data_IF_168290096177
#
_entry.id   IF_168290096177
#
_cell.length_a   1.000
_cell.length_b   1.000
_cell.length_c   1.000
_cell.angle_alpha   90.00
_cell.angle_beta   90.00
_cell.angle_gamma   90.00
#
_symmetry.space_group_name_H-M   'P 1'
#
loop_
_entity.id
_entity.type
_entity.pdbx_description
1 polymer ?
#
# COMPACT_ATOMS: atom_id res chain seq x y z
N UNK A 1 21.99 -6.46 -14.45
CA UNK A 1 20.89 -7.67 -14.21
C UNK A 1 19.68 -8.57 -15.78
N UNK A 2 20.01 -9.48 -14.86
CA UNK A 2 18.91 -10.67 -16.16
C UNK A 2 17.81 -10.28 -16.27
N UNK A 3 17.24 -9.85 -17.24
CA UNK A 3 15.77 -9.47 -18.18
C UNK A 3 15.53 -10.68 -18.36
N UNK A 4 15.78 -11.86 -17.46
CA UNK A 4 14.84 -12.96 -17.46
C UNK A 4 13.45 -13.27 -16.89
N UNK A 5 12.12 -13.58 -16.87
CA UNK A 5 11.22 -13.32 -16.00
C UNK A 5 11.80 -14.02 -14.55
N UNK A 6 11.28 -13.83 -13.30
CA UNK A 6 11.62 -13.95 -12.93
C UNK A 6 10.09 -15.00 -11.71
N UNK A 7 10.08 -16.09 -10.85
CA UNK A 7 9.15 -16.52 -10.56
C UNK A 7 9.06 -16.71 -9.15
N UNK A 8 8.19 -15.87 -8.03
CA UNK A 8 7.79 -16.35 -6.69
C UNK A 8 6.97 -17.71 -6.95
N UNK A 9 7.60 -18.92 -5.74
CA UNK A 9 6.68 -19.24 -5.20
C UNK A 9 5.69 -18.56 -3.81
N UNK A 10 4.43 -19.23 -3.83
CA UNK A 10 3.41 -18.53 -3.04
C UNK A 10 2.62 -19.88 -2.26
N UNK A 11 2.49 -19.82 -0.65
CA UNK A 11 1.51 -21.18 -0.26
C UNK A 11 0.17 -20.09 -0.39
N UNK A 12 -0.57 -21.24 -0.90
CA UNK A 12 -2.15 -20.38 -1.34
C UNK A 12 -2.87 -21.71 -0.70
N UNK A 13 -3.64 -20.88 0.58
CA UNK A 13 -4.38 -21.41 1.46
C UNK A 13 -6.03 -21.50 0.66
N UNK A 14 -6.29 -23.26 0.44
CA UNK A 14 -7.37 -23.17 -0.13
C UNK A 14 -8.78 -22.93 0.59
N UNK A 15 -9.67 -21.51 0.25
CA UNK A 15 -11.32 -21.54 0.55
C UNK A 15 -11.67 -22.76 -0.46
N UNK A 16 -12.65 -23.28 -0.36
CA UNK A 16 -13.89 -23.90 -1.19
C UNK A 16 -15.15 -22.86 -1.50
N UNK A 17 -15.91 -22.57 -2.20
CA UNK A 17 -16.99 -21.83 -2.44
C UNK A 17 -18.27 -22.11 -1.11
N UNK A 18 -18.87 -21.17 -1.18
CA UNK A 18 -20.35 -21.35 -0.73
C UNK A 18 -21.01 -20.58 -1.40
N UNK A 19 -22.38 -21.01 -1.33
CA UNK A 19 -23.45 -20.71 -2.16
C UNK A 19 -25.02 -19.74 -1.67
N UNK A 20 -25.24 -18.46 -1.96
CA UNK A 20 -26.62 -18.50 -1.41
C UNK A 20 -27.62 -17.49 -2.13
N UNK A 21 -28.94 -17.48 -1.37
CA UNK A 21 -30.04 -17.07 -2.60
C UNK A 21 -29.93 -15.35 -2.84
N UNK A 22 -29.98 -15.04 -3.90
CA UNK A 22 -29.98 -13.59 -4.38
C UNK A 22 -31.63 -12.96 -4.28
N UNK A 23 -32.02 -11.67 -3.95
CA UNK A 23 -32.87 -11.05 -3.63
C UNK A 23 -33.48 -10.39 -4.90
N UNK A 24 -34.56 -10.15 -5.63
CA UNK A 24 -35.10 -10.03 -7.22
C UNK A 24 -35.18 -8.20 -7.41
N UNK A 25 -34.40 -7.62 -6.36
CA UNK A 25 -34.16 -6.18 -6.67
C UNK A 25 -32.80 -5.81 -6.85
N UNK A 26 -31.67 -7.42 -6.64
CA UNK A 26 -30.48 -7.39 -6.51
C UNK A 26 -29.87 -6.98 -7.65
N UNK A 27 -29.09 -6.61 -8.38
CA UNK A 27 -28.66 -6.76 -9.91
C UNK A 27 -27.18 -7.21 -9.89
N UNK A 28 -27.21 -8.08 -8.90
CA UNK A 28 -25.49 -8.88 -8.70
C UNK A 28 -24.82 -7.98 -7.39
N UNK A 29 -24.03 -8.64 -6.44
CA UNK A 29 -23.09 -8.04 -5.70
C UNK A 29 -22.04 -8.51 -6.80
N UNK A 30 -20.83 -8.32 -6.75
CA UNK A 30 -20.14 -8.24 -7.19
C UNK A 30 -19.09 -8.83 -6.00
N UNK A 31 -19.28 -8.38 -5.34
CA UNK A 31 -17.87 -8.91 -4.29
C UNK A 31 -18.43 -10.05 -3.59
N UNK A 32 -17.55 -11.55 -3.01
CA UNK A 32 -17.61 -12.83 -1.74
C UNK A 32 -15.75 -12.56 -1.47
N UNK A 33 -15.52 -12.21 -0.34
CA UNK A 33 -14.35 -11.71 0.46
C UNK A 33 -13.21 -11.98 -0.18
N UNK A 34 -12.12 -11.28 -0.20
CA UNK A 34 -11.14 -11.05 -1.64
C UNK A 34 -11.92 -11.68 -2.75
N UNK A 35 -12.74 -10.87 -3.54
CA UNK A 35 -13.58 -11.73 -4.39
C UNK A 35 -13.24 -11.68 -5.69
N UNK A 36 -12.93 -10.30 -6.06
CA UNK A 36 -12.41 -10.54 -6.97
C UNK A 36 -10.90 -9.87 -7.17
N UNK A 37 -10.57 -10.68 -8.46
CA UNK A 37 -8.82 -10.00 -8.80
C UNK A 37 -8.61 -8.85 -8.05
N UNK A 38 -9.40 -7.94 -7.76
CA UNK A 38 -8.90 -6.18 -7.75
C UNK A 38 -9.01 -6.32 -6.09
N UNK A 39 -9.62 -7.37 -5.33
CA UNK A 39 -8.78 -7.27 -4.24
C UNK A 39 -7.60 -7.65 -3.68
N UNK A 40 -6.49 -8.00 -4.82
CA UNK A 40 -5.12 -8.94 -4.88
C UNK A 40 -4.36 -7.39 -4.81
N UNK A 41 -3.68 -7.60 -3.53
CA UNK A 41 -2.83 -6.21 -3.28
C UNK A 41 -0.82 -6.89 -3.82
N UNK A 42 -0.06 -6.61 -4.05
CA UNK A 42 1.32 -6.60 -4.06
C UNK A 42 1.69 -5.63 -3.02
N UNK A 43 2.59 -5.56 -1.91
CA UNK A 43 2.84 -4.95 -0.77
C UNK A 43 4.54 -5.40 -0.56
N UNK A 44 5.36 -4.18 -0.79
CA UNK A 44 6.31 -4.33 -0.63
C UNK A 44 6.62 -4.54 1.06
N UNK A 45 7.85 -4.79 1.52
CA UNK A 45 8.15 -4.77 3.06
C UNK A 45 7.73 -3.38 3.72
N UNK A 46 6.82 -3.39 4.93
CA UNK A 46 6.70 -2.26 5.31
C UNK A 46 7.47 -1.49 6.11
N UNK A 47 7.84 -0.02 6.04
CA UNK A 47 8.87 1.12 6.71
C UNK A 47 7.74 1.96 7.84
N UNK A 48 8.29 1.84 8.89
CA UNK A 48 7.60 2.45 9.98
C UNK A 48 8.66 3.96 9.97
N UNK A 49 7.79 4.79 9.83
CA UNK A 49 8.63 6.41 9.96
C UNK A 49 8.49 6.67 11.60
N UNK A 50 8.92 6.64 12.76
CA UNK A 50 9.04 7.00 13.58
C UNK A 50 10.88 7.78 14.19
N UNK A 51 10.51 8.85 13.49
CA UNK A 51 11.29 10.37 14.20
C UNK A 51 11.20 10.82 15.44
N UNK A 52 12.34 10.26 16.37
CA UNK A 52 12.69 10.50 17.99
C UNK A 52 11.66 9.49 18.19
N UNK A 53 11.50 8.55 17.86
CA UNK A 53 10.75 7.38 18.33
C UNK A 53 9.51 7.41 18.42
N UNK A 54 8.86 8.34 18.25
CA UNK A 54 6.85 8.28 17.65
C UNK A 54 6.79 8.04 16.43
N UNK A 55 5.81 6.98 16.31
CA UNK A 55 5.79 6.80 15.13
C UNK A 55 4.52 7.77 14.35
N UNK A 56 5.08 8.12 12.89
CA UNK A 56 4.25 9.35 12.21
C UNK A 56 4.18 8.68 11.32
N UNK A 57 4.40 7.88 10.74
CA UNK A 57 3.28 6.88 9.43
C UNK A 57 3.92 5.63 8.91
N UNK A 58 3.18 4.98 8.70
CA UNK A 58 3.87 3.72 8.12
C UNK A 58 3.58 3.61 6.51
N UNK A 59 4.66 3.43 5.45
CA UNK A 59 4.84 3.24 4.48
C UNK A 59 5.59 2.02 3.69
N UNK A 60 5.00 1.85 2.38
CA UNK A 60 5.20 1.00 1.41
C UNK A 60 4.61 0.77 0.42
N UNK A 61 5.48 0.70 -0.75
CA UNK A 61 5.29 0.27 -1.97
C UNK A 61 3.78 -0.50 -2.04
N UNK A 62 3.16 -0.36 -2.79
CA UNK A 62 2.11 -1.37 -3.12
C UNK A 62 1.56 -0.83 -4.62
N UNK A 63 0.89 -2.01 -5.23
CA UNK A 63 -0.25 -1.93 -6.91
C UNK A 63 -1.13 -3.18 -6.67
N UNK A 64 -2.04 -2.67 -7.11
CA UNK A 64 -3.51 -3.34 -7.13
C UNK A 64 -3.55 -3.83 -8.56
N UNK A 65 -2.69 -4.91 -8.89
CA UNK A 65 -2.64 -4.77 -10.53
C UNK A 65 -4.02 -5.74 -10.91
N UNK A 66 -5.41 -5.97 -10.45
CA UNK A 66 -6.41 -6.08 -11.00
C UNK A 66 -7.11 -5.14 -10.97
N UNK A 67 -6.72 -4.10 -10.37
CA UNK A 67 -8.27 -2.77 -10.23
C UNK A 67 -8.03 -2.36 -11.63
N UNK A 68 -10.16 -2.23 -11.11
CA UNK A 68 -10.67 -1.28 -12.68
C UNK A 68 -10.43 -0.08 -13.03
N UNK A 69 -9.39 0.74 -11.85
CA UNK A 69 -8.98 1.61 -12.41
C UNK A 69 -7.23 1.65 -12.80
N UNK A 70 -7.22 2.01 -13.68
CA UNK A 70 -5.22 1.88 -14.84
C UNK A 70 -4.54 2.34 -13.93
N UNK A 71 -4.97 3.91 -13.03
CA UNK A 71 -3.64 4.09 -12.79
C UNK A 71 -3.51 3.60 -11.28
N UNK A 72 -4.44 3.06 -10.78
CA UNK A 72 -4.20 1.59 -9.60
C UNK A 72 -3.37 0.42 -9.80
N UNK A 73 -3.36 0.26 -10.86
CA UNK A 73 -2.72 -0.56 -11.62
C UNK A 73 -0.67 -0.54 -11.52
N UNK A 74 -0.46 0.69 -11.48
CA UNK A 74 1.21 1.12 -11.67
C UNK A 74 1.17 1.34 -9.62
N UNK A 75 2.04 0.75 -9.88
CA UNK A 75 2.88 0.79 -8.29
C UNK A 75 3.18 2.26 -8.02
N UNK A 76 2.42 2.33 -6.29
CA UNK A 76 2.60 3.83 -6.00
C UNK A 76 3.12 3.36 -4.49
N UNK A 77 3.33 4.29 -3.94
CA UNK A 77 3.67 4.55 -2.08
C UNK A 77 2.40 4.24 -1.29
N UNK A 78 1.88 3.84 -1.16
CA UNK A 78 1.02 3.47 -0.11
C UNK A 78 1.87 4.02 1.52
N UNK A 79 0.85 5.48 1.97
CA UNK A 79 1.32 6.04 2.94
C UNK A 79 0.06 6.26 4.41
N UNK A 80 0.17 5.45 5.07
CA UNK A 80 -0.59 5.87 6.50
C UNK A 80 -0.27 6.83 7.18
N UNK A 81 -1.00 7.90 7.95
CA UNK A 81 -0.80 8.24 8.91
C UNK A 81 -0.92 7.67 10.54
N UNK A 82 0.04 7.83 11.69
CA UNK A 82 0.09 6.88 12.59
C UNK A 82 -1.04 8.34 13.42
N UNK A 83 -1.66 7.75 14.48
CA UNK A 83 -2.41 8.01 15.53
C UNK A 83 -1.44 9.16 16.08
N UNK A 84 -1.48 10.58 15.92
CA UNK A 84 -1.14 11.51 15.89
C UNK A 84 -1.97 12.48 16.64
N UNK A 85 -3.50 12.22 16.52
CA UNK A 85 -4.52 13.04 17.13
C UNK A 85 -4.47 12.65 18.87
N UNK A 86 -4.03 14.38 19.07
CA UNK A 86 -3.68 14.65 20.89
C UNK A 86 -4.10 16.05 20.74
N UNK A 87 -4.55 16.28 22.16
CA UNK A 87 -3.81 18.09 22.20
C UNK A 87 -2.67 18.16 22.86
N UNK A 88 -2.07 18.94 22.49
CA UNK A 88 -0.75 19.19 22.57
C UNK A 88 -0.50 20.68 23.57
N UNK A 89 0.71 20.88 24.34
CA UNK A 89 1.39 21.92 25.08
C UNK A 89 2.59 22.41 24.04
N UNK A 90 2.69 24.02 23.89
CA UNK A 90 3.40 24.27 23.03
C UNK A 90 4.60 24.17 22.57
N UNK A 91 5.30 23.00 23.62
CA UNK A 91 6.48 22.66 23.40
C UNK A 91 6.57 21.51 22.43
N UNK A 92 5.18 20.80 22.78
CA UNK A 92 4.82 19.46 22.16
C UNK A 92 4.31 19.43 20.55
N UNK A 93 3.65 20.73 20.61
CA UNK A 93 3.83 21.49 19.28
C UNK A 93 4.90 22.06 18.36
N UNK A 94 5.62 22.17 18.76
CA UNK A 94 6.85 22.51 18.40
C UNK A 94 7.90 21.30 17.49
N UNK A 95 7.94 20.19 19.12
CA UNK A 95 8.71 18.90 18.66
C UNK A 95 7.83 18.20 17.75
N UNK A 96 6.07 18.31 17.52
CA UNK A 96 5.29 17.67 16.36
C UNK A 96 5.93 17.88 14.98
N UNK A 97 6.22 19.64 14.63
CA UNK A 97 6.26 20.20 13.81
C UNK A 97 7.85 19.62 13.18
N UNK A 98 8.72 19.14 14.06
CA UNK A 98 9.83 19.35 13.88
C UNK A 98 9.83 17.54 13.43
N UNK A 99 8.92 16.69 13.98
CA UNK A 99 9.21 15.24 13.42
C UNK A 99 8.48 14.94 12.44
N UNK A 100 7.63 15.87 11.91
CA UNK A 100 6.79 16.01 10.88
C UNK A 100 7.80 16.26 9.59
N UNK A 101 8.78 17.58 10.14
CA UNK A 101 10.14 17.41 8.91
C UNK A 101 10.68 16.51 8.49
N UNK A 102 11.10 15.83 9.86
CA UNK A 102 11.87 14.48 9.49
C UNK A 102 10.84 13.52 8.60
N UNK A 103 9.71 13.41 9.10
CA UNK A 103 9.08 12.12 8.35
C UNK A 103 8.85 12.37 7.00
N UNK A 104 8.83 13.65 7.13
CA UNK A 104 8.90 14.17 5.26
C UNK A 104 10.12 14.15 4.38
N UNK A 105 11.19 14.95 5.37
CA UNK A 105 12.76 13.58 4.54
C UNK A 105 12.41 12.38 3.99
N UNK A 106 12.12 11.75 5.21
CA UNK A 106 11.99 10.07 4.93
C UNK A 106 10.97 9.81 3.81
N UNK A 107 9.75 10.17 3.41
CA UNK A 107 8.90 10.16 2.40
C UNK A 107 9.34 10.18 0.90
N UNK A 108 10.57 11.74 1.25
CA UNK A 108 11.12 11.84 -0.21
C UNK A 108 11.94 10.85 -0.63
N UNK A 109 12.79 10.59 0.10
CA UNK A 109 13.62 9.43 -0.08
C UNK A 109 12.90 8.39 -0.48
N UNK A 110 11.78 7.57 -0.25
CA UNK A 110 11.05 6.48 -0.31
C UNK A 110 10.73 6.77 -1.79
N UNK A 111 10.18 7.97 -2.00
CA UNK A 111 9.03 8.41 -3.62
C UNK A 111 10.43 8.13 -4.35
N UNK A 112 11.64 8.79 -3.99
CA UNK A 112 12.90 8.75 -5.34
C UNK A 112 13.07 6.98 -5.06
N UNK A 113 12.85 6.37 -3.99
CA UNK A 113 13.58 5.14 -4.48
C UNK A 113 12.52 4.07 -5.27
N UNK A 114 11.08 4.31 -4.77
CA UNK A 114 10.23 3.96 -6.02
C UNK A 114 10.35 4.68 -7.35
N UNK A 115 10.82 5.51 -7.99
CA UNK A 115 10.91 5.99 -8.71
C UNK A 115 12.03 5.29 -9.82
N UNK A 116 12.99 5.09 -9.04
CA UNK A 116 14.33 3.96 -9.88
C UNK A 116 13.85 2.83 -9.77
N UNK A 117 12.54 2.24 -8.94
CA UNK A 117 12.00 0.66 -9.56
C UNK A 117 11.07 0.70 -10.04
N UNK A 118 10.16 1.62 -10.51
CA UNK A 118 9.57 1.82 -11.40
C UNK A 118 10.02 1.97 -13.21
N UNK A 119 10.86 2.65 -13.10
CA UNK A 119 11.77 2.33 -14.33
C UNK A 119 12.73 1.25 -14.46
N UNK A 120 13.30 0.46 -14.04
CA UNK A 120 13.66 -0.72 -14.14
C UNK A 120 12.95 -1.77 -13.93
N UNK A 121 11.86 -2.02 -13.61
CA UNK A 121 10.34 -2.76 -13.30
C UNK A 121 9.33 -2.69 -15.13
N UNK A 122 9.40 -1.89 -15.50
CA UNK A 122 8.99 -2.48 -17.09
C UNK A 122 9.83 -2.47 -17.91
N UNK A 123 9.48 -4.07 -17.65
CA UNK A 123 10.09 -4.79 -19.61
C UNK A 123 8.91 -4.30 -20.64
N UNK A 124 8.94 -3.51 -21.43
CA UNK A 124 8.00 -3.76 -22.22
C UNK A 124 7.58 -5.13 -22.66
N UNK A 125 6.56 -5.79 -22.85
CA UNK A 125 5.80 -6.64 -23.75
C UNK A 125 5.74 -6.23 -25.21
#
# INVERSE_FOLDING_TARGET
MSTRPRTASVNVYVHKPLTVDEPAWCAGHPDALPQFKTDVLHNGPEQIIAPGGRAMFRAFITQAPFATNPDARTAGLYVEAADITATYSPNEVEQLAADLVEAAAVLRVLGRDMAVRAETGVSEA
#
